data_IF_266778406413
#
_entry.id   IF_266778406413
#
_cell.length_a   1.000
_cell.length_b   1.000
_cell.length_c   1.000
_cell.angle_alpha   90.00
_cell.angle_beta   90.00
_cell.angle_gamma   90.00
#
_symmetry.space_group_name_H-M   'P 1'
#
loop_
_entity.id
_entity.type
_entity.pdbx_description
1 polymer ?
#
# COMPACT_ATOMS: atom_id res chain seq x y z
N UNK A 1 12.73 7.49 19.71
CA UNK A 1 11.32 7.42 19.92
C UNK A 1 11.11 8.58 20.65
N UNK A 2 9.78 9.11 19.53
CA UNK A 2 9.00 10.47 19.62
C UNK A 2 8.41 10.16 20.77
N UNK A 3 7.85 11.15 21.23
CA UNK A 3 7.32 11.41 22.57
C UNK A 3 5.92 12.32 22.58
N UNK A 4 4.85 11.75 23.40
CA UNK A 4 3.23 11.94 22.93
C UNK A 4 3.21 13.25 23.64
N UNK A 5 4.34 14.01 24.42
CA UNK A 5 3.89 15.09 24.73
C UNK A 5 4.85 16.21 23.96
N UNK A 6 4.96 16.14 22.40
CA UNK A 6 5.27 16.73 21.99
C UNK A 6 3.89 17.91 21.10
N UNK A 7 4.30 19.44 21.34
CA UNK A 7 3.61 19.81 21.21
C UNK A 7 2.81 19.74 19.93
N UNK A 8 3.73 19.66 18.67
CA UNK A 8 3.35 19.99 17.28
C UNK A 8 2.35 18.19 16.77
N UNK A 9 1.52 18.62 15.99
CA UNK A 9 0.63 17.32 15.74
C UNK A 9 1.12 16.22 15.06
N UNK A 10 1.12 15.42 15.01
CA UNK A 10 1.66 14.22 14.13
C UNK A 10 0.81 13.09 14.17
N UNK A 11 0.49 12.35 13.63
CA UNK A 11 0.04 10.92 13.42
C UNK A 11 0.17 10.05 12.32
N UNK A 12 0.08 9.13 12.15
CA UNK A 12 -0.04 7.65 11.59
C UNK A 12 -1.18 7.37 10.84
N UNK A 13 -1.38 7.36 9.58
CA UNK A 13 -2.23 6.43 8.56
C UNK A 13 -2.15 4.87 8.57
N UNK A 14 -3.23 4.88 9.42
CA UNK A 14 -3.19 3.16 9.35
C UNK A 14 -4.01 2.17 8.57
N UNK A 15 -5.20 2.89 8.23
CA UNK A 15 -5.96 2.44 7.21
C UNK A 15 -6.53 3.53 6.56
N UNK A 16 -7.05 3.27 4.87
CA UNK A 16 -7.52 4.02 3.88
C UNK A 16 -8.91 3.40 3.65
N UNK A 17 -10.14 4.07 3.57
CA UNK A 17 -11.39 3.27 2.87
C UNK A 17 -11.94 4.06 1.84
N UNK A 18 -11.93 3.61 0.65
CA UNK A 18 -12.49 4.28 -0.11
C UNK A 18 -14.48 3.89 -0.18
N UNK A 19 -14.47 4.82 -1.65
CA UNK A 19 -16.08 4.56 -1.83
C UNK A 19 -17.13 3.87 -1.01
N UNK A 20 -17.21 5.07 0.48
CA UNK A 20 -18.04 4.98 1.25
C UNK A 20 -19.42 5.67 0.86
N UNK A 21 -19.43 6.72 0.13
CA UNK A 21 -20.35 7.31 -0.63
C UNK A 21 -20.24 7.14 -2.03
N UNK A 22 -21.46 6.08 -2.66
CA UNK A 22 -21.00 5.84 -4.10
C UNK A 22 -21.10 7.24 -4.84
N UNK A 23 -21.56 8.48 -4.35
CA UNK A 23 -22.14 9.88 -5.13
C UNK A 23 -20.43 10.84 -4.98
N UNK A 24 -19.85 10.32 -3.66
CA UNK A 24 -18.32 11.12 -3.79
C UNK A 24 -17.59 10.05 -3.44
N UNK A 25 -16.11 10.60 -4.00
CA UNK A 25 -14.85 9.93 -4.91
C UNK A 25 -13.70 10.26 -3.58
N UNK A 26 -14.69 10.49 -2.46
CA UNK A 26 -14.12 11.23 -0.89
C UNK A 26 -13.23 9.73 -0.13
N UNK A 27 -11.89 9.42 0.05
CA UNK A 27 -11.18 8.54 0.49
C UNK A 27 -11.36 9.06 1.93
N UNK A 28 -11.71 8.19 3.37
CA UNK A 28 -11.49 8.40 4.79
C UNK A 28 -9.88 7.51 4.89
N UNK A 29 -9.23 8.71 5.62
CA UNK A 29 -7.69 8.07 5.95
C UNK A 29 -8.01 8.31 7.45
N UNK A 30 -7.30 6.88 8.36
CA UNK A 30 -7.69 6.36 9.84
C UNK A 30 -6.65 6.63 9.84
N UNK A 31 -6.50 8.24 11.01
CA UNK A 31 -5.15 8.54 11.25
C UNK A 31 -5.27 8.37 12.96
N UNK A 32 -3.95 7.62 13.90
CA UNK A 32 -4.07 7.56 14.90
C UNK A 32 -3.07 8.93 15.32
N UNK A 33 -3.54 9.43 16.45
CA UNK A 33 -2.62 10.85 16.73
C UNK A 33 -1.66 10.55 17.66
N UNK A 34 -0.46 10.59 17.26
CA UNK A 34 0.66 10.06 18.00
C UNK A 34 1.09 11.16 19.27
N UNK A 35 1.45 12.37 18.49
CA UNK A 35 1.72 13.46 19.20
C UNK A 35 0.69 14.95 19.21
N UNK A 36 1.06 16.13 19.58
CA UNK A 36 0.20 16.96 19.87
C UNK A 36 -1.51 16.98 20.09
N UNK A 37 -1.83 17.82 19.41
CA UNK A 37 -3.71 17.82 19.25
C UNK A 37 -4.06 17.92 18.19
N UNK A 38 -5.03 17.72 17.34
CA UNK A 38 -5.69 17.57 15.99
C UNK A 38 -6.58 18.23 16.63
N UNK A 39 -7.13 19.64 15.53
CA UNK A 39 -8.14 20.37 15.56
C UNK A 39 -8.86 20.20 14.02
N UNK A 40 -10.20 21.12 13.79
CA UNK A 40 -10.50 21.28 12.72
C UNK A 40 -9.62 22.30 11.92
N UNK A 41 -8.76 23.36 12.76
CA UNK A 41 -8.02 24.21 12.19
C UNK A 41 -6.13 23.14 11.56
N UNK A 42 -6.25 22.32 11.97
CA UNK A 42 -4.76 21.14 11.67
C UNK A 42 -4.97 21.49 10.19
N UNK A 43 -3.18 21.82 9.71
CA UNK A 43 -3.34 21.91 8.08
C UNK A 43 -1.93 20.60 8.34
N UNK A 44 -2.37 19.42 8.11
CA UNK A 44 -0.88 18.62 8.28
C UNK A 44 -0.32 18.85 6.71
N UNK A 45 0.92 18.16 7.06
CA UNK A 45 2.08 17.85 5.63
C UNK A 45 1.91 16.24 5.68
N UNK A 46 1.87 15.59 4.71
CA UNK A 46 2.48 13.92 4.32
C UNK A 46 3.85 14.59 4.46
N UNK A 47 4.48 13.44 5.25
CA UNK A 47 6.16 13.73 5.65
C UNK A 47 6.23 12.82 3.93
N UNK A 48 6.34 12.32 3.52
CA UNK A 48 6.35 11.34 2.39
C UNK A 48 6.38 12.49 1.03
N UNK A 49 5.68 13.20 1.03
CA UNK A 49 5.74 14.09 0.07
C UNK A 49 5.96 15.60 0.23
N UNK A 50 6.08 15.89 1.75
CA UNK A 50 6.49 17.13 1.85
C UNK A 50 5.11 18.06 1.44
N UNK A 51 3.73 17.40 0.85
CA UNK A 51 2.73 18.08 0.68
C UNK A 51 1.49 18.55 1.76
N UNK A 52 0.92 19.42 1.70
CA UNK A 52 -0.11 19.77 2.51
C UNK A 52 -1.46 18.62 2.23
N UNK A 53 -1.44 18.42 2.89
CA UNK A 53 -3.08 16.92 2.72
C UNK A 53 -4.33 17.70 3.12
N UNK A 54 -4.79 17.90 1.90
CA UNK A 54 -6.47 18.28 1.62
C UNK A 54 -7.10 17.84 2.44
N UNK A 55 -7.69 18.26 3.85
CA UNK A 55 -8.87 18.00 4.53
C UNK A 55 -9.59 18.38 4.46
N UNK A 56 -11.13 18.01 3.31
CA UNK A 56 -12.82 18.27 3.38
C UNK A 56 -13.35 18.22 4.71
N UNK A 57 -13.17 17.57 5.54
CA UNK A 57 -13.72 17.05 6.76
C UNK A 57 -12.94 15.75 7.77
N UNK A 58 -13.38 16.19 8.58
CA UNK A 58 -12.43 15.40 9.96
C UNK A 58 -13.89 14.67 10.92
N UNK A 59 -14.05 13.43 11.20
CA UNK A 59 -14.68 12.76 11.60
C UNK A 59 -14.39 11.71 12.92
N UNK A 60 -14.56 11.80 14.79
CA UNK A 60 -14.35 11.03 15.09
C UNK A 60 -15.13 9.91 14.74
N UNK A 61 -14.33 8.63 14.79
CA UNK A 61 -14.97 7.37 14.30
C UNK A 61 -15.16 6.38 16.12
N UNK A 62 -16.51 6.60 16.15
CA UNK A 62 -17.13 5.58 17.27
C UNK A 62 -18.48 4.87 16.66
N UNK A 63 -17.61 3.59 16.20
CA UNK A 63 -18.76 2.71 15.89
C UNK A 63 -19.40 2.97 14.29
N UNK A 64 -20.50 3.55 14.29
CA UNK A 64 -21.48 3.73 13.56
C UNK A 64 -21.87 5.10 13.03
N UNK A 65 -21.78 5.93 14.00
CA UNK A 65 -21.51 7.71 14.53
C UNK A 65 -21.05 8.45 13.89
N UNK A 66 -20.93 9.53 13.09
CA UNK A 66 -19.93 10.22 12.55
C UNK A 66 -20.11 11.56 13.10
N UNK A 67 -19.23 11.45 14.48
CA UNK A 67 -19.42 13.19 15.04
C UNK A 67 -18.01 14.03 14.62
N UNK A 68 -18.63 15.15 14.69
CA UNK A 68 -17.33 16.53 13.84
C UNK A 68 -16.42 16.15 14.85
N UNK A 69 -15.19 16.08 14.89
CA UNK A 69 -13.76 16.59 15.62
C UNK A 69 -13.63 17.73 16.10
N UNK A 70 -13.96 18.20 17.55
CA UNK A 70 -13.67 19.25 18.16
C UNK A 70 -11.92 19.02 18.47
N UNK A 71 -11.70 18.43 19.04
CA UNK A 71 -10.06 18.17 19.09
C UNK A 71 -9.83 16.69 19.64
N UNK A 72 -8.77 16.33 18.77
CA UNK A 72 -8.65 14.68 19.37
C UNK A 72 -6.84 14.98 19.62
N UNK A 73 -7.06 13.91 20.84
CA UNK A 73 -5.46 14.28 21.78
C UNK A 73 -4.95 12.63 21.45
N UNK A 74 -3.52 12.56 21.40
CA UNK A 74 -2.75 11.20 21.55
C UNK A 74 -3.08 10.08 21.79
N UNK A 75 -3.34 8.79 21.00
CA UNK A 75 -4.20 7.68 21.20
C UNK A 75 -5.29 8.14 20.93
N UNK A 76 -6.07 8.75 20.25
CA UNK A 76 -7.46 9.23 19.67
C UNK A 76 -7.47 8.83 18.04
N UNK A 77 -8.23 8.24 17.54
CA UNK A 77 -8.16 7.71 16.11
C UNK A 77 -9.30 8.93 15.53
N UNK A 78 -8.92 9.61 14.06
CA UNK A 78 -9.48 10.73 13.44
C UNK A 78 -9.91 9.85 12.20
N UNK A 79 -10.96 10.18 11.29
CA UNK A 79 -11.11 9.99 10.01
C UNK A 79 -11.27 11.35 9.26
N UNK A 80 -9.95 11.13 8.65
CA UNK A 80 -9.83 12.26 7.45
C UNK A 80 -10.66 12.02 6.50
N UNK A 81 -11.38 12.75 6.27
CA UNK A 81 -12.11 12.53 4.67
C UNK A 81 -11.43 14.02 3.60
N UNK A 82 -10.37 12.75 2.58
CA UNK A 82 -9.56 13.58 2.10
C UNK A 82 -9.66 13.13 0.39
N UNK A 83 -9.03 14.01 -0.71
CA UNK A 83 -9.53 13.49 -2.55
C UNK A 83 -8.47 12.37 -2.76
N UNK A 84 -7.56 11.94 -1.63
CA UNK A 84 -5.76 11.46 -2.22
C UNK A 84 -4.91 11.97 -1.55
N UNK A 85 -3.73 11.34 -2.13
CA UNK A 85 -2.22 12.14 -2.05
C UNK A 85 -1.90 10.82 -0.23
N UNK A 86 -2.39 10.58 0.46
CA UNK A 86 -1.78 9.52 1.67
C UNK A 86 -2.57 8.09 1.12
N UNK A 87 -1.01 7.26 1.41
CA UNK A 87 -0.81 6.24 1.48
C UNK A 87 -0.76 5.44 2.56
N UNK A 88 -0.89 3.79 3.09
CA UNK A 88 -1.08 3.32 4.27
C UNK A 88 0.43 3.83 4.77
N UNK A 89 0.54 3.92 5.94
CA UNK A 89 1.43 3.85 6.73
C UNK A 89 2.24 5.37 6.61
N UNK A 90 1.43 6.28 5.51
CA UNK A 90 2.28 7.54 5.81
C UNK A 90 1.87 8.46 7.19
N UNK A 91 2.85 9.37 7.89
CA UNK A 91 3.01 9.88 8.76
C UNK A 91 2.67 11.73 8.14
N UNK A 92 1.09 12.04 8.91
CA UNK A 92 0.86 13.27 8.98
C UNK A 92 1.71 14.15 10.14
N UNK A 93 1.92 15.07 9.71
CA UNK A 93 2.48 16.12 10.70
C UNK A 93 2.56 17.96 10.35
N UNK A 94 2.42 18.27 11.47
CA UNK A 94 2.69 19.87 11.63
C UNK A 94 3.81 20.43 12.36
N UNK A 95 4.32 21.45 12.02
CA UNK A 95 5.63 21.85 12.78
C UNK A 95 7.04 20.87 12.12
N UNK A 96 7.67 20.57 12.46
CA UNK A 96 9.38 20.16 12.37
C UNK A 96 8.74 19.13 11.69
N UNK A 97 9.58 18.54 10.80
CA UNK A 97 9.56 17.32 9.95
C UNK A 97 9.70 16.18 10.76
N UNK A 98 8.83 15.21 10.92
CA UNK A 98 9.08 13.62 11.27
C UNK A 98 8.13 12.65 10.75
N UNK A 99 9.03 11.62 10.30
CA UNK A 99 8.36 10.26 10.20
C UNK A 99 8.59 8.83 11.03
N UNK A 100 7.36 8.54 11.17
CA UNK A 100 7.26 7.25 11.57
C UNK A 100 7.79 5.96 11.15
N UNK A 101 8.14 5.25 11.79
CA UNK A 101 8.48 3.51 11.18
C UNK A 101 6.79 3.61 10.53
N UNK A 102 7.22 2.79 9.30
CA UNK A 102 6.02 2.67 8.69
C UNK A 102 5.37 1.00 9.45
N UNK A 103 4.10 0.94 9.02
CA UNK A 103 3.27 -0.08 9.40
C UNK A 103 3.92 -1.34 8.49
N UNK A 104 3.95 -2.90 9.58
CA UNK A 104 4.30 -3.97 8.80
C UNK A 104 3.63 -4.59 8.00
N UNK A 105 4.35 -4.53 6.61
CA UNK A 105 3.72 -5.65 5.98
C UNK A 105 3.74 -6.74 5.84
N UNK A 106 2.88 -7.74 5.91
CA UNK A 106 3.37 -9.33 5.24
C UNK A 106 3.67 -9.25 4.08
N UNK A 107 4.43 -10.21 3.77
CA UNK A 107 5.03 -10.87 2.76
C UNK A 107 3.61 -11.82 2.18
N UNK A 108 3.27 -11.46 0.97
CA UNK A 108 2.40 -12.40 0.07
C UNK A 108 2.62 -13.56 0.01
N UNK A 109 1.70 -14.62 0.28
CA UNK A 109 1.96 -16.02 0.05
C UNK A 109 0.89 -16.41 -1.28
N UNK A 110 0.16 -15.72 -1.32
CA UNK A 110 -0.95 -16.25 -2.82
C UNK A 110 -0.63 -15.31 -3.81
N UNK A 111 -0.22 -15.96 -4.91
CA UNK A 111 -0.08 -14.94 -6.35
C UNK A 111 -1.44 -15.65 -7.27
N UNK A 112 -1.56 -14.35 -7.83
CA UNK A 112 -3.13 -14.82 -9.25
C UNK A 112 -2.79 -14.12 -10.14
N UNK A 113 -3.00 -14.01 -11.48
CA UNK A 113 -3.12 -13.29 -12.52
C UNK A 113 -4.85 -12.93 -12.61
N UNK A 114 -4.83 -11.09 -13.06
CA UNK A 114 -6.37 -10.79 -13.28
C UNK A 114 -6.29 -10.48 -14.62
N UNK A 115 -7.31 -10.85 -14.76
CA UNK A 115 -7.96 -10.28 -16.55
C UNK A 115 -9.41 -9.92 -16.50
N UNK A 116 -8.76 -8.64 -17.67
CA UNK A 116 -10.44 -8.01 -17.66
C UNK A 116 -11.42 -8.65 -18.34
N UNK A 117 -12.50 -8.99 -18.58
CA UNK A 117 -13.40 -9.96 -19.21
C UNK A 117 -13.67 -8.99 -20.33
N UNK A 118 -13.77 -7.69 -19.94
CA UNK A 118 -13.82 -6.33 -20.93
C UNK A 118 -12.70 -5.97 -21.60
N UNK A 119 -12.40 -5.80 -22.45
CA UNK A 119 -11.43 -4.84 -22.87
C UNK A 119 -10.90 -3.28 -22.83
N UNK A 120 -12.52 -3.30 -23.00
CA UNK A 120 -12.92 -1.36 -23.17
C UNK A 120 -13.04 -0.88 -21.43
N UNK A 121 -12.63 -1.75 -20.64
CA UNK A 121 -12.86 -1.46 -19.07
C UNK A 121 -10.95 -1.78 -18.83
N UNK A 122 -10.26 -1.87 -19.35
CA UNK A 122 -9.29 -1.88 -18.70
C UNK A 122 -8.68 -0.75 -17.46
N UNK A 123 -8.97 0.15 -18.03
CA UNK A 123 -8.60 1.52 -17.43
C UNK A 123 -9.37 1.47 -15.93
N UNK A 124 -10.77 1.55 -15.76
CA UNK A 124 -11.58 0.86 -14.30
C UNK A 124 -10.63 -0.32 -13.81
N UNK A 125 -10.33 -1.35 -14.55
CA UNK A 125 -9.65 -2.00 -13.74
C UNK A 125 -8.05 -1.86 -13.01
N UNK A 126 -7.53 -0.98 -13.84
CA UNK A 126 -6.03 -0.63 -13.14
C UNK A 126 -6.41 0.69 -12.07
N UNK A 127 -7.75 1.71 -12.31
CA UNK A 127 -7.75 2.67 -11.63
C UNK A 127 -8.35 2.01 -10.08
N UNK A 128 -8.88 0.51 -10.36
CA UNK A 128 -9.73 -0.08 -9.30
C UNK A 128 -8.37 -0.92 -8.63
N UNK A 129 -7.95 -1.49 -9.41
CA UNK A 129 -6.51 -2.05 -8.75
C UNK A 129 -5.64 -1.53 -7.71
N UNK A 130 -5.35 0.34 -8.50
CA UNK A 130 -4.65 0.83 -7.41
C UNK A 130 -5.27 1.72 -6.64
N UNK A 131 -6.46 1.59 -6.25
CA UNK A 131 -6.90 2.16 -5.16
C UNK A 131 -7.18 0.98 -3.75
N UNK A 132 -7.45 -0.45 -4.39
CA UNK A 132 -7.27 -1.85 -3.45
C UNK A 132 -5.91 -1.28 -2.96
N UNK A 133 -4.78 -1.49 -3.99
CA UNK A 133 -3.64 -1.58 -3.39
C UNK A 133 -3.12 -0.37 -1.93
N UNK A 134 -3.52 0.96 -2.62
CA UNK A 134 -3.52 1.73 -1.88
C UNK A 134 -4.17 1.80 -0.33
N UNK A 135 -5.36 1.43 -0.41
CA UNK A 135 -6.01 0.60 1.42
C UNK A 135 -5.63 -0.84 2.06
N UNK A 136 -4.38 -1.22 0.96
CA UNK A 136 -3.36 -2.36 1.85
C UNK A 136 -4.48 -3.75 1.83
N UNK A 137 -5.43 -3.80 0.84
CA UNK A 137 -6.25 -4.77 0.41
C UNK A 137 -5.60 -5.30 0.09
N UNK A 138 -4.86 -5.77 -1.57
CA UNK A 138 -3.62 -6.09 -2.18
C UNK A 138 -2.60 -5.53 -2.28
N UNK A 139 -1.70 -6.40 -2.80
CA UNK A 139 -0.65 -6.12 -3.96
C UNK A 139 -0.78 -6.23 -4.91
N UNK A 140 0.39 -5.42 -5.86
CA UNK A 140 -0.03 -5.69 -7.39
C UNK A 140 1.03 -5.47 -7.73
N UNK A 141 2.05 -6.34 -8.59
CA UNK A 141 2.68 -6.82 -9.56
C UNK A 141 2.25 -6.63 -10.44
N UNK A 142 3.05 -5.99 -11.89
CA UNK A 142 3.71 -5.36 -13.05
C UNK A 142 4.48 -6.45 -13.76
N UNK A 143 4.66 -7.41 -14.85
CA UNK A 143 5.32 -8.05 -15.45
C UNK A 143 5.95 -7.49 -16.43
N UNK A 144 6.88 -6.75 -16.27
CA UNK A 144 7.34 -6.49 -18.35
C UNK A 144 7.28 -7.19 -19.04
N UNK A 145 7.16 -8.25 -19.17
CA UNK A 145 6.85 -9.30 -20.37
C UNK A 145 5.85 -9.39 -20.45
N UNK A 146 4.65 -8.71 -19.68
CA UNK A 146 3.33 -9.09 -20.04
C UNK A 146 2.26 -7.80 -19.06
N UNK A 147 2.42 -7.02 -18.96
CA UNK A 147 1.87 -5.49 -18.92
C UNK A 147 0.16 -5.06 -18.91
N UNK A 148 -0.28 -5.96 -19.68
CA UNK A 148 -1.76 -5.92 -19.77
C UNK A 148 -2.16 -7.02 -18.81
N UNK A 149 -1.97 -8.02 -18.25
CA UNK A 149 -2.29 -9.21 -17.36
C UNK A 149 -1.33 -8.74 -15.79
N UNK A 150 -1.89 -7.69 -15.04
CA UNK A 150 -1.11 -7.60 -13.98
C UNK A 150 -1.47 -8.92 -12.92
N UNK A 151 -0.01 -8.91 -11.73
CA UNK A 151 0.10 -10.29 -10.77
C UNK A 151 -0.48 -9.72 -9.58
N UNK A 152 -1.45 -10.20 -9.11
CA UNK A 152 -2.15 -9.80 -7.39
C UNK A 152 -1.25 -10.73 -6.80
N UNK A 153 -0.96 -10.07 -5.20
CA UNK A 153 -0.31 -10.96 -4.46
C UNK A 153 -1.05 -10.26 -3.14
N UNK A 154 -1.19 -11.82 -2.17
CA UNK A 154 -2.13 -11.69 -0.95
C UNK A 154 -1.95 -12.60 0.03
N UNK A 155 -1.91 -11.88 1.32
CA UNK A 155 -1.48 -13.06 2.50
C UNK A 155 -2.50 -14.45 2.42
N UNK A 156 -3.66 -14.36 1.70
CA UNK A 156 -4.99 -15.18 1.74
C UNK A 156 -5.37 -15.26 0.54
N UNK A 157 -5.85 -16.54 0.08
CA UNK A 157 -6.88 -16.80 -1.34
C UNK A 157 -7.86 -15.67 -1.38
N UNK A 158 -9.07 -15.81 -0.31
CA UNK A 158 -9.75 -14.81 0.41
C UNK A 158 -9.56 -13.63 -0.36
N UNK A 159 -8.22 -13.05 -0.10
CA UNK A 159 -8.71 -11.41 -0.79
C UNK A 159 -8.95 -11.39 -2.05
N UNK A 160 -8.82 -12.13 -2.89
CA UNK A 160 -8.84 -12.24 -4.54
C UNK A 160 -10.56 -12.06 -4.41
N UNK A 161 -11.45 -12.90 -4.12
CA UNK A 161 -13.25 -12.84 -3.71
C UNK A 161 -13.03 -11.11 -3.56
N UNK A 162 -12.13 -11.08 -2.55
CA UNK A 162 -12.82 -9.21 -2.13
C UNK A 162 -12.57 -8.55 -3.26
N UNK A 163 -11.44 -8.91 -3.95
CA UNK A 163 -11.37 -7.73 -5.12
C UNK A 163 -12.05 -8.26 -6.18
N UNK A 164 -12.37 -9.56 -6.76
CA UNK A 164 -13.35 -9.91 -7.62
C UNK A 164 -14.69 -8.71 -7.37
N UNK A 165 -15.27 -9.10 -6.06
CA UNK A 165 -16.46 -8.41 -5.79
C UNK A 165 -16.54 -7.08 -5.72
N UNK A 166 -15.50 -6.34 -5.46
CA UNK A 166 -14.80 -4.96 -5.01
C UNK A 166 -14.94 -4.55 -6.67
N UNK A 167 -14.27 -5.14 -7.43
CA UNK A 167 -14.12 -4.66 -8.92
C UNK A 167 -15.80 -4.49 -9.40
N UNK A 168 -16.54 -5.93 -9.34
CA UNK A 168 -17.55 -5.91 -9.75
C UNK A 168 -18.91 -4.74 -9.47
N UNK A 169 -18.73 -4.56 -8.03
CA UNK A 169 -19.51 -3.28 -7.35
C UNK A 169 -19.50 -2.29 -7.69
N UNK A 170 -18.40 -2.23 -7.16
CA UNK A 170 -17.55 -0.60 -7.32
C UNK A 170 -17.36 0.28 -8.18
N UNK A 171 -16.62 -0.51 -9.24
CA UNK A 171 -16.56 -0.35 -10.65
C UNK A 171 -16.98 -0.84 -11.89
N UNK A 172 -17.80 -1.85 -11.64
CA UNK A 172 -18.30 -2.51 -13.30
C UNK A 172 -17.82 -3.35 -13.90
N UNK A 173 -16.45 -3.91 -12.95
CA UNK A 173 -15.53 -4.65 -14.18
C UNK A 173 -15.60 -6.14 -13.40
N UNK A 174 -16.19 -6.99 -14.38
CA UNK A 174 -15.80 -8.37 -14.27
C UNK A 174 -14.14 -8.44 -14.93
N UNK A 175 -14.01 -9.50 -13.92
CA UNK A 175 -12.38 -10.11 -13.96
C UNK A 175 -12.59 -12.06 -13.66
N UNK A 176 -11.28 -12.03 -13.98
CA UNK A 176 -10.85 -13.73 -14.02
C UNK A 176 -9.87 -13.61 -13.57
N UNK A 177 -9.47 -14.90 -12.40
CA UNK A 177 -8.22 -14.28 -11.49
C UNK A 177 -7.60 -16.05 -11.54
N UNK A 178 -6.80 -15.71 -11.77
CA UNK A 178 -5.77 -17.20 -12.25
C UNK A 178 -5.09 -17.39 -11.13
N UNK A 179 -5.03 -18.56 -10.51
CA UNK A 179 -3.93 -18.86 -9.59
C UNK A 179 -2.82 -19.58 -9.85
N UNK A 180 -1.69 -18.53 -9.81
CA UNK A 180 -0.18 -18.84 -9.76
C UNK A 180 0.98 -19.52 -8.89
N UNK A 181 2.09 -20.61 -9.04
CA UNK A 181 2.42 -21.30 -8.39
C UNK A 181 2.87 -20.85 -7.42
N UNK A 182 3.46 -19.34 -7.20
CA UNK A 182 4.21 -18.86 -6.45
C UNK A 182 3.88 -18.78 -4.91
N UNK A 183 4.45 -19.00 -3.86
CA UNK A 183 3.96 -18.53 -2.45
C UNK A 183 5.37 -17.33 -2.11
N UNK A 184 6.60 -16.68 -2.34
CA UNK A 184 7.03 -16.34 -2.03
C UNK A 184 7.62 -15.12 -3.05
N UNK A 185 7.65 -13.92 -1.93
CA UNK A 185 8.06 -12.87 -3.10
C UNK A 185 9.55 -12.36 -1.90
N UNK A 186 10.28 -11.67 -2.85
CA UNK A 186 11.31 -10.66 -2.25
C UNK A 186 11.69 -9.43 -3.10
N UNK A 187 11.99 -8.37 -2.61
CA UNK A 187 12.52 -7.38 -3.39
C UNK A 187 13.86 -6.86 -3.54
N UNK A 188 14.21 -6.72 -4.29
CA UNK A 188 15.70 -6.74 -4.76
C UNK A 188 16.47 -5.55 -4.52
N UNK A 189 17.86 -5.21 -4.09
CA UNK A 189 18.17 -4.13 -4.12
C UNK A 189 19.51 -3.93 -4.37
N UNK A 190 19.99 -3.36 -5.20
CA UNK A 190 21.88 -3.30 -5.18
C UNK A 190 21.99 -2.31 -6.29
N UNK A 191 23.41 -2.47 -6.06
CA UNK A 191 23.76 -1.41 -7.61
C UNK A 191 23.44 -2.01 -9.05
N UNK A 192 23.17 -1.16 -10.03
CA UNK A 192 22.27 -1.20 -11.02
C UNK A 192 23.00 -2.40 -11.98
N UNK A 193 24.47 -2.51 -11.87
CA UNK A 193 25.80 -3.67 -12.79
C UNK A 193 25.52 -4.51 -11.91
N UNK A 194 24.85 -4.79 -10.78
CA UNK A 194 24.12 -6.24 -10.12
C UNK A 194 23.25 -6.86 -10.16
N UNK A 195 22.16 -5.62 -10.94
CA UNK A 195 20.87 -6.13 -11.24
C UNK A 195 20.42 -6.63 -12.70
N UNK A 196 21.41 -6.06 -13.74
CA UNK A 196 21.72 -6.31 -14.50
C UNK A 196 22.21 -7.58 -15.37
N UNK A 197 22.97 -8.13 -14.62
CA UNK A 197 23.34 -9.66 -14.08
C UNK A 197 22.76 -10.55 -13.16
N UNK A 198 21.31 -10.06 -12.98
CA UNK A 198 20.74 -10.79 -12.04
C UNK A 198 20.26 -12.39 -12.44
N UNK A 199 21.01 -13.38 -11.35
CA UNK A 199 20.68 -14.88 -11.42
C UNK A 199 19.58 -15.50 -10.95
N UNK A 200 18.71 -15.56 -11.92
CA UNK A 200 17.66 -16.54 -11.56
C UNK A 200 17.50 -17.99 -11.46
N UNK A 201 16.54 -18.55 -10.64
CA UNK A 201 16.11 -20.46 -10.73
C UNK A 201 14.96 -20.07 -11.80
N UNK A 202 14.76 -20.75 -12.90
CA UNK A 202 14.07 -21.39 -14.03
C UNK A 202 12.32 -21.14 -13.30
N UNK A 203 12.31 -21.43 -11.70
CA UNK A 203 10.66 -21.77 -11.34
C UNK A 203 10.34 -20.31 -10.81
N UNK A 204 11.02 -19.31 -10.95
CA UNK A 204 11.15 -18.12 -10.70
C UNK A 204 10.91 -16.81 -11.65
N UNK A 205 9.87 -15.38 -11.20
CA UNK A 205 9.65 -14.59 -12.24
C UNK A 205 9.65 -13.22 -11.93
N UNK A 206 10.76 -12.37 -12.61
CA UNK A 206 10.89 -11.16 -11.94
C UNK A 206 9.56 -9.98 -12.26
N UNK A 207 9.06 -9.39 -11.54
CA UNK A 207 7.96 -8.46 -11.37
C UNK A 207 8.67 -6.70 -11.26
N UNK A 208 7.54 -6.12 -10.68
CA UNK A 208 7.96 -4.41 -10.38
C UNK A 208 6.49 -4.41 -9.42
N UNK A 209 6.69 -3.58 -8.34
CA UNK A 209 5.44 -3.15 -7.65
C UNK A 209 5.38 -1.58 -8.20
N UNK A 210 4.07 -1.43 -7.64
CA UNK A 210 3.55 -0.13 -8.07
C UNK A 210 4.53 1.10 -7.68
N UNK A 211 5.63 0.84 -7.07
CA UNK A 211 6.98 1.71 -7.03
C UNK A 211 7.92 1.70 -7.89
N UNK A 212 7.67 0.78 -8.75
CA UNK A 212 8.77 0.25 -9.54
C UNK A 212 10.00 -0.43 -9.22
N UNK A 213 10.12 -1.15 -7.72
CA UNK A 213 10.89 -1.96 -7.85
C UNK A 213 11.30 -2.92 -8.04
N UNK A 214 12.35 -3.97 -8.03
CA UNK A 214 12.00 -5.26 -8.40
C UNK A 214 11.98 -5.92 -7.39
N UNK A 215 10.78 -7.01 -8.16
CA UNK A 215 10.68 -7.92 -6.96
C UNK A 215 10.96 -9.88 -7.71
N UNK A 216 11.38 -10.20 -7.16
CA UNK A 216 11.07 -11.63 -7.71
C UNK A 216 9.91 -12.70 -6.81
N UNK A 217 9.50 -13.37 -7.79
CA UNK A 217 8.77 -14.34 -7.18
C UNK A 217 9.02 -15.75 -7.37
N UNK A 218 8.75 -16.35 -6.20
CA UNK A 218 9.48 -18.35 -6.52
C UNK A 218 8.44 -18.73 -5.52
N UNK A 219 8.71 -20.28 -5.61
CA UNK A 219 7.49 -20.52 -5.80
C UNK A 219 8.13 -21.60 -3.97
N UNK A 220 8.74 -20.81 -3.44
CA UNK A 220 9.07 -21.36 -2.19
C UNK A 220 10.07 -20.38 -1.60
N UNK A 221 10.31 -20.05 -0.29
CA UNK A 221 11.20 -19.36 0.42
C UNK A 221 12.85 -20.01 0.24
N UNK A 222 13.23 -21.13 0.13
CA UNK A 222 14.32 -21.80 0.01
C UNK A 222 15.19 -20.90 -1.74
N UNK A 223 14.02 -20.98 -2.78
CA UNK A 223 14.05 -20.63 -3.93
C UNK A 223 14.74 -19.24 -3.57
N UNK A 224 14.51 -18.45 -3.10
CA UNK A 224 14.82 -17.15 -2.45
C UNK A 224 16.11 -16.96 -2.22
N UNK A 225 16.33 -17.61 -1.20
CA UNK A 225 17.75 -18.03 -0.18
C UNK A 225 18.54 -18.47 -1.50
N UNK A 226 18.53 -19.71 -1.99
CA UNK A 226 19.33 -20.06 -3.09
C UNK A 226 19.90 -18.73 -3.89
N UNK A 227 18.69 -18.06 -4.51
CA UNK A 227 19.70 -16.67 -5.55
C UNK A 227 19.90 -15.97 -4.62
N UNK A 228 19.79 -15.62 -3.53
CA UNK A 228 20.69 -14.72 -2.74
C UNK A 228 21.86 -15.05 -2.80
N UNK A 229 22.22 -16.53 -2.83
CA UNK A 229 23.54 -16.97 -2.71
C UNK A 229 24.00 -16.79 -4.25
N UNK A 230 23.51 -16.87 -5.38
CA UNK A 230 23.81 -16.89 -6.95
C UNK A 230 24.60 -15.52 -6.92
N UNK A 231 23.83 -14.30 -5.82
CA UNK A 231 24.13 -12.63 -6.38
C UNK A 231 24.44 -12.33 -5.19
N UNK A 232 25.76 -12.49 -4.61
CA UNK A 232 26.31 -11.86 -3.22
C UNK A 232 26.65 -10.12 -3.56
N UNK A 233 26.17 -9.52 -4.72
CA UNK A 233 25.82 -8.10 -4.56
C UNK A 233 24.61 -7.51 -4.46
N UNK A 234 23.60 -8.43 -4.05
CA UNK A 234 22.26 -8.22 -4.26
C UNK A 234 22.00 -8.75 -3.03
N UNK A 235 20.69 -7.71 -2.21
CA UNK A 235 19.61 -7.99 -1.27
C UNK A 235 18.25 -8.37 -1.40
N UNK A 236 18.20 -9.42 -0.79
CA UNK A 236 16.50 -10.06 -1.12
C UNK A 236 16.23 -9.68 0.00
N UNK A 237 15.21 -9.10 0.46
CA UNK A 237 14.20 -9.25 1.59
C UNK A 237 12.86 -9.78 1.05
N UNK A 238 12.51 -10.54 1.94
CA UNK A 238 11.04 -11.10 1.91
C UNK A 238 9.91 -10.01 3.53
N UNK A 239 10.37 -9.08 3.52
CA UNK A 239 9.92 -8.26 5.04
C UNK A 239 9.82 -7.23 4.31
N UNK A 240 9.20 -6.25 4.33
CA UNK A 240 9.35 -4.44 4.00
C UNK A 240 8.99 -3.55 4.96
N UNK A 241 9.90 -4.13 5.87
CA UNK A 241 10.22 -2.90 7.23
C UNK A 241 10.48 -2.16 6.97
N UNK A 242 11.66 -1.78 5.51
CA UNK A 242 12.08 -0.88 4.83
C UNK A 242 11.12 -0.07 3.54
N UNK A 243 10.11 -0.81 3.22
CA UNK A 243 9.02 -0.02 2.59
C UNK A 243 8.95 1.31 2.64
N UNK A 244 8.85 1.38 3.83
CA UNK A 244 8.69 2.85 3.88
C UNK A 244 9.57 4.16 4.60
N UNK A 245 10.72 3.62 4.71
CA UNK A 245 12.02 4.67 5.07
C UNK A 245 11.83 5.46 3.67
N UNK A 246 11.45 6.88 3.31
CA UNK A 246 11.83 7.90 2.32
C UNK A 246 13.36 7.39 1.81
N UNK A 247 14.04 7.11 1.22
CA UNK A 247 15.16 7.83 -0.04
C UNK A 247 15.76 8.98 0.38
N UNK A 248 16.41 9.28 1.08
CA UNK A 248 17.27 10.28 1.06
C UNK A 248 17.70 10.78 0.05
#
# INVERSE_FOLDING_TARGET
>A
MIPPDRPDFAGIVFKIQANMDPMHRDKVAFVRVCSGIFTKDTRPKNARTGERVRIKGSHRVFAREREEVGAAYPGDIVGLAISGGLRLGDTVHEGKALNYEGLPQFSPECFAVIRCLDTSRRKQMSDGLEQLADEGAIQVFEDSTNIREPILAAVGVLQFDVVRSRLDVEYGVKVEIEPLKFKAAAWIKGERANLEKLSMTYSSRLVEDHRRRLVVLAEDSWNITYMAKLNPGLTFRQFSEELFVPEK
#
